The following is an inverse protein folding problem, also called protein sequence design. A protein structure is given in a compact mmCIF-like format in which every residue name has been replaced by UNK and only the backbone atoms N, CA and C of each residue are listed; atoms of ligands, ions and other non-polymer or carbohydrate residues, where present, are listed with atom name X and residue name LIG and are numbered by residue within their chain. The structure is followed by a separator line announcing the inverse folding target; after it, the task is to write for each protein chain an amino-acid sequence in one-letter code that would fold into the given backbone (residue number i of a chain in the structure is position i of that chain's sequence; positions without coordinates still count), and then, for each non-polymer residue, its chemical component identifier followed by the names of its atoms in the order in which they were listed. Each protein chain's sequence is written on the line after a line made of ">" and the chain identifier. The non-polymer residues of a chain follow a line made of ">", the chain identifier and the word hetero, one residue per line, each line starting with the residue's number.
data_IF_367282693065
#
_entry.id   IF_367282693065
#
_cell.length_a   1.000
_cell.length_b   1.000
_cell.length_c   1.000
_cell.angle_alpha   90.00
_cell.angle_beta   90.00
_cell.angle_gamma   90.00
#
_symmetry.space_group_name_H-M   'P 1'
#
loop_
_entity.id
_entity.type
_entity.pdbx_description
1 polymer ?
#
# COMPACT_ATOMS: atom_id res chain seq x y z
N UNK A 1 -3.27 -22.88 77.97
CA UNK A 1 -4.10 -23.44 76.17
C UNK A 1 -4.03 -21.83 75.55
N UNK A 2 -3.30 -21.46 75.73
CA UNK A 2 -3.40 -19.66 75.07
C UNK A 2 -2.26 -19.45 74.03
N UNK A 3 -1.42 -20.28 74.03
CA UNK A 3 -0.13 -20.10 72.90
C UNK A 3 -0.17 -20.22 71.55
N UNK A 4 -0.95 -21.16 71.23
CA UNK A 4 -1.56 -22.45 69.90
C UNK A 4 -2.19 -21.22 68.96
N UNK A 5 -2.96 -20.55 69.88
CA UNK A 5 -3.91 -19.05 68.85
C UNK A 5 -2.96 -17.92 68.52
N UNK A 6 -2.10 -17.59 68.75
CA UNK A 6 -0.85 -16.11 68.77
C UNK A 6 -0.25 -17.17 67.46
N UNK A 7 -0.05 -18.42 67.23
CA UNK A 7 1.41 -18.54 66.23
C UNK A 7 0.15 -19.26 65.04
N UNK A 8 -1.15 -19.41 65.21
CA UNK A 8 -2.30 -19.64 64.02
C UNK A 8 -2.02 -18.42 63.40
N UNK A 9 -2.57 -17.92 63.87
CA UNK A 9 -2.49 -16.21 63.92
C UNK A 9 -1.40 -15.60 62.87
N UNK A 10 -0.24 -15.77 63.27
CA UNK A 10 1.18 -15.36 62.52
C UNK A 10 1.44 -16.18 61.26
N UNK A 11 1.05 -17.32 61.35
CA UNK A 11 1.46 -18.53 60.44
C UNK A 11 0.49 -17.94 59.38
N UNK A 12 -1.40 -17.79 59.59
CA UNK A 12 -1.86 -17.27 58.16
C UNK A 12 -1.64 -15.66 57.76
N UNK A 13 -1.36 -14.77 58.67
CA UNK A 13 -0.88 -13.31 57.78
C UNK A 13 0.83 -13.68 57.41
N UNK A 14 1.21 -14.40 57.65
CA UNK A 14 2.46 -14.47 56.70
C UNK A 14 2.18 -15.44 55.56
N UNK A 15 1.26 -16.52 55.25
CA UNK A 15 0.54 -16.74 54.06
C UNK A 15 0.32 -16.50 53.11
N UNK A 16 -1.01 -15.18 54.01
CA UNK A 16 -1.66 -14.50 53.13
C UNK A 16 -0.48 -13.02 52.48
N UNK A 17 0.42 -12.96 52.81
CA UNK A 17 1.31 -11.62 52.62
C UNK A 17 1.76 -12.27 51.71
N UNK A 18 2.31 -13.39 51.78
CA UNK A 18 3.13 -14.46 50.27
C UNK A 18 2.43 -14.58 49.56
N UNK A 19 0.75 -14.64 49.47
CA UNK A 19 0.27 -14.75 48.23
C UNK A 19 -0.46 -13.52 47.49
N UNK A 20 -0.60 -12.45 48.48
CA UNK A 20 -0.18 -10.81 47.93
C UNK A 20 0.77 -10.55 47.26
N UNK A 21 2.27 -10.92 47.93
CA UNK A 21 3.48 -10.59 47.31
C UNK A 21 4.11 -11.52 45.48
N UNK A 22 3.13 -12.26 45.71
CA UNK A 22 3.17 -13.40 44.24
C UNK A 22 2.27 -12.78 43.06
N UNK A 23 1.32 -11.59 43.30
CA UNK A 23 0.36 -11.33 42.72
C UNK A 23 1.17 -10.15 41.48
N UNK A 24 2.70 -9.78 41.50
CA UNK A 24 2.91 -8.64 40.68
C UNK A 24 3.81 -8.92 39.48
N UNK A 25 4.11 -9.84 39.75
CA UNK A 25 5.20 -10.30 38.06
C UNK A 25 4.37 -10.57 37.03
N UNK A 26 3.73 -9.30 36.07
CA UNK A 26 3.48 -9.20 34.84
C UNK A 26 5.10 -9.02 33.95
N UNK A 27 5.08 -10.12 33.43
CA UNK A 27 6.18 -10.21 32.35
C UNK A 27 5.41 -9.49 31.26
N UNK A 28 5.81 -8.17 31.31
CA UNK A 28 5.68 -7.34 30.02
C UNK A 28 6.59 -7.81 28.93
N UNK A 29 5.87 -8.51 27.85
CA UNK A 29 6.28 -9.21 26.74
C UNK A 29 5.87 -7.72 25.23
N UNK A 30 7.24 -7.27 25.25
CA UNK A 30 6.95 -6.34 24.62
C UNK A 30 6.97 -7.38 22.49
N UNK A 31 5.69 -6.67 21.97
CA UNK A 31 5.63 -7.37 20.38
C UNK A 31 6.33 -6.56 19.87
N UNK A 32 6.96 -7.88 18.74
CA UNK A 32 7.74 -7.51 17.73
C UNK A 32 7.24 -6.40 16.72
N UNK A 33 8.12 -5.75 16.34
CA UNK A 33 7.49 -4.21 15.34
C UNK A 33 7.65 -4.82 13.96
N UNK A 34 6.70 -3.89 13.16
CA UNK A 34 6.64 -4.17 11.98
C UNK A 34 7.94 -3.56 11.16
N UNK A 35 8.93 -4.61 10.73
CA UNK A 35 9.92 -3.76 9.15
C UNK A 35 8.96 -3.57 8.11
N UNK A 36 9.25 -2.12 7.83
CA UNK A 36 8.78 -1.61 6.46
C UNK A 36 10.34 -1.37 5.58
N UNK A 37 10.54 -1.69 4.43
CA UNK A 37 11.24 -1.57 3.25
C UNK A 37 10.83 -1.19 1.92
N UNK A 38 11.52 -0.05 1.01
CA UNK A 38 11.25 -0.31 0.06
C UNK A 38 12.60 0.74 -0.85
N UNK A 39 11.88 1.26 -2.02
CA UNK A 39 12.25 2.08 -2.93
C UNK A 39 11.79 3.13 -2.68
N UNK A 40 12.20 4.65 -2.99
CA UNK A 40 11.76 5.85 -2.79
C UNK A 40 11.74 6.41 -4.25
N UNK A 41 10.95 7.46 -4.84
CA UNK A 41 10.62 7.69 -6.04
C UNK A 41 10.18 9.39 -5.43
N UNK A 42 10.74 10.27 -6.38
CA UNK A 42 10.51 11.64 -6.54
C UNK A 42 10.79 12.07 -7.82
N UNK A 43 9.81 12.97 -8.04
CA UNK A 43 8.71 13.07 -9.55
C UNK A 43 9.55 11.82 -10.46
N UNK A 44 9.42 10.76 -10.81
CA UNK A 44 9.91 10.01 -11.30
C UNK A 44 11.56 9.44 -11.30
N UNK A 45 12.28 10.31 -10.59
CA UNK A 45 13.98 9.87 -10.30
C UNK A 45 13.79 9.01 -8.73
N UNK A 46 14.88 8.37 -8.77
CA UNK A 46 15.40 7.80 -7.73
C UNK A 46 15.59 8.67 -6.96
N UNK A 47 15.53 9.10 -5.31
CA UNK A 47 15.26 9.41 -4.23
C UNK A 47 16.55 9.80 -3.72
N UNK A 48 17.31 11.17 -4.07
CA UNK A 48 18.96 11.24 -3.80
C UNK A 48 18.65 10.41 -1.77
N UNK A 49 20.23 10.22 -1.64
CA UNK A 49 20.90 9.57 0.00
C UNK A 49 20.31 11.20 0.54
N UNK A 50 20.07 10.48 1.95
CA UNK A 50 19.79 11.41 3.05
C UNK A 50 18.13 12.16 3.16
N UNK A 51 17.26 11.63 2.14
CA UNK A 51 15.79 12.12 1.55
C UNK A 51 14.89 11.21 3.03
N UNK A 52 14.26 12.64 3.61
CA UNK A 52 13.81 11.42 5.01
C UNK A 52 12.31 11.14 4.91
N UNK A 53 12.06 9.95 5.20
CA UNK A 53 10.84 8.79 5.23
C UNK A 53 11.23 9.06 7.06
N UNK A 54 9.27 9.15 7.18
CA UNK A 54 8.95 9.02 8.28
C UNK A 54 7.92 8.14 8.58
N UNK A 55 7.10 7.17 8.93
CA UNK A 55 6.29 6.72 9.40
C UNK A 55 5.19 6.82 10.59
N UNK A 56 3.88 7.44 10.39
CA UNK A 56 2.87 7.77 11.49
C UNK A 56 1.77 7.17 11.54
N UNK A 57 1.32 6.91 12.77
CA UNK A 57 0.26 6.39 13.56
C UNK A 57 -0.73 7.74 13.94
N UNK A 58 -1.78 7.84 13.92
CA UNK A 58 -2.68 8.86 14.20
C UNK A 58 -2.67 10.35 14.49
N UNK A 59 -1.20 10.57 13.63
CA UNK A 59 -0.71 11.58 13.56
C UNK A 59 0.62 11.80 14.10
N UNK A 60 1.14 10.79 14.98
CA UNK A 60 2.50 10.81 15.44
C UNK A 60 3.53 10.04 14.89
N UNK A 61 4.31 10.57 15.11
CA UNK A 61 5.52 9.80 13.92
C UNK A 61 6.27 8.91 15.04
N UNK A 62 6.37 7.57 14.62
CA UNK A 62 6.88 6.29 15.51
C UNK A 62 8.22 6.02 15.08
N UNK A 63 8.58 6.17 13.58
CA UNK A 63 9.77 5.85 12.93
C UNK A 63 10.31 7.02 11.84
N UNK A 64 11.20 7.54 11.61
CA UNK A 64 12.34 7.78 10.61
C UNK A 64 13.69 7.22 10.38
N UNK A 65 13.51 6.98 8.96
CA UNK A 65 15.14 6.88 8.05
C UNK A 65 15.46 8.06 7.46
N UNK A 66 16.55 7.90 7.10
CA UNK A 66 16.84 8.38 5.32
C UNK A 66 17.04 7.41 4.68
N UNK A 67 16.96 7.67 3.54
CA UNK A 67 17.29 7.02 1.91
C UNK A 67 18.76 6.91 1.81
N UNK A 68 19.30 5.73 1.39
CA UNK A 68 20.58 5.53 0.54
C UNK A 68 20.24 4.40 -0.16
N UNK A 69 21.33 4.68 -1.63
CA UNK A 69 20.68 4.29 -3.15
C UNK A 69 19.82 4.27 -3.27
N UNK A 70 18.63 5.43 -2.84
CA UNK A 70 17.18 5.35 -3.41
C UNK A 70 16.29 4.62 -2.17
N UNK A 71 16.63 4.04 -1.49
CA UNK A 71 15.96 2.42 -0.71
C UNK A 71 16.00 3.71 0.93
N UNK A 72 15.12 2.74 1.56
CA UNK A 72 14.78 3.02 3.21
C UNK A 72 14.58 1.46 3.56
N UNK A 73 15.02 1.52 4.66
CA UNK A 73 14.38 0.49 5.45
C UNK A 73 15.77 -1.14 5.26
N UNK A 74 16.54 -0.96 4.16
CA UNK A 74 17.20 -1.69 3.12
C UNK A 74 17.94 -2.52 4.35
N UNK A 75 18.51 -2.01 5.43
CA UNK A 75 19.72 -2.66 6.50
C UNK A 75 18.98 -2.91 7.68
N UNK A 76 17.11 -2.83 7.58
CA UNK A 76 16.85 -3.17 8.90
C UNK A 76 16.44 -2.27 9.99
N UNK A 77 17.08 -1.09 9.64
CA UNK A 77 16.81 0.15 10.56
C UNK A 77 15.84 1.12 10.67
N UNK A 78 14.99 0.31 9.97
CA UNK A 78 13.49 1.21 10.13
C UNK A 78 11.73 0.32 10.21
N UNK A 79 11.79 0.57 12.04
CA UNK A 79 11.01 -0.35 12.05
C UNK A 79 9.56 0.22 12.92
N UNK A 80 8.50 0.30 12.45
CA UNK A 80 7.56 0.73 13.30
C UNK A 80 6.90 -0.27 14.71
N UNK A 81 6.93 0.02 15.53
CA UNK A 81 6.87 0.04 17.26
C UNK A 81 5.47 -0.70 17.63
N UNK A 82 5.47 -1.92 17.80
CA UNK A 82 3.96 -2.13 18.69
C UNK A 82 3.88 -1.27 19.86
N UNK A 83 2.59 -1.60 19.91
CA UNK A 83 2.19 -0.99 21.20
C UNK A 83 1.95 -2.06 22.27
N UNK A 84 2.24 -1.12 23.37
CA UNK A 84 1.63 -1.89 24.99
C UNK A 84 0.21 -2.12 25.23
N UNK A 85 -0.27 -3.18 25.35
CA UNK A 85 -1.70 -2.64 26.00
C UNK A 85 -1.63 -2.45 27.24
N UNK A 86 -0.82 -2.87 27.98
CA UNK A 86 -0.98 -2.86 29.68
C UNK A 86 -0.68 -1.20 29.92
N UNK A 87 0.12 -0.10 29.33
CA UNK A 87 0.29 0.77 29.26
C UNK A 87 -1.03 1.88 28.86
N UNK A 88 -0.96 3.28 29.47
CA UNK A 88 -1.85 4.26 29.36
C UNK A 88 -1.38 5.22 27.73
N UNK A 89 0.00 5.07 27.74
CA UNK A 89 0.50 5.61 26.53
C UNK A 89 0.41 4.75 25.45
N UNK A 90 0.42 5.58 23.88
CA UNK A 90 0.29 5.10 22.61
C UNK A 90 2.22 5.06 22.48
N UNK A 91 2.94 3.46 22.45
CA UNK A 91 4.12 3.64 21.91
C UNK A 91 4.04 3.11 20.69
N UNK A 92 3.09 2.50 20.18
CA UNK A 92 3.15 1.67 19.09
C UNK A 92 1.75 1.34 17.87
N UNK A 93 1.94 0.74 16.68
CA UNK A 93 0.83 0.19 16.31
C UNK A 93 0.28 -1.58 17.10
N UNK A 94 -1.11 -0.98 16.95
CA UNK A 94 -2.15 -2.40 17.30
C UNK A 94 -2.28 -2.96 15.86
N UNK A 95 -2.67 -4.08 15.91
CA UNK A 95 -2.63 -5.20 14.60
C UNK A 95 -3.70 -4.37 13.87
N UNK A 96 -3.87 -4.30 12.92
CA UNK A 96 -4.89 -3.69 11.76
C UNK A 96 -4.92 -1.65 11.57
N UNK A 97 -3.98 -1.12 12.60
CA UNK A 97 -3.86 0.68 12.43
C UNK A 97 -3.44 0.78 11.52
N UNK A 98 -3.86 1.80 10.40
CA UNK A 98 -3.23 2.19 9.43
C UNK A 98 -1.72 3.09 9.71
N UNK A 99 -0.74 3.15 9.48
CA UNK A 99 0.67 3.56 9.17
C UNK A 99 0.44 4.63 8.17
N UNK A 100 0.85 5.82 7.70
CA UNK A 100 1.11 6.61 7.11
C UNK A 100 2.92 7.24 6.65
N UNK A 101 2.90 6.87 5.71
CA UNK A 101 4.38 6.72 5.34
C UNK A 101 4.18 8.43 4.31
N UNK A 102 5.39 9.38 4.90
CA UNK A 102 6.10 10.30 4.26
C UNK A 102 7.37 10.58 3.65
N UNK A 103 7.33 11.07 2.70
CA UNK A 103 8.93 11.27 2.32
C UNK A 103 8.76 12.82 1.95
N UNK A 104 9.99 13.45 2.55
CA UNK A 104 10.08 15.25 3.09
C UNK A 104 9.05 15.66 3.25
N UNK A 105 7.92 15.18 4.55
CA UNK A 105 6.58 15.30 4.50
C UNK A 105 5.19 15.52 4.00
N UNK A 106 5.75 14.98 2.62
CA UNK A 106 4.48 14.68 1.57
C UNK A 106 4.43 13.17 1.72
N UNK A 107 2.67 13.14 2.03
CA UNK A 107 2.43 11.84 1.71
C UNK A 107 2.21 11.07 0.83
N UNK A 108 2.98 10.00 0.92
CA UNK A 108 3.42 8.57 0.30
C UNK A 108 2.84 7.69 -0.08
N UNK A 109 1.96 7.07 0.91
CA UNK A 109 1.72 5.91 0.95
C UNK A 109 1.20 5.43 2.27
N UNK A 110 0.17 4.64 2.31
CA UNK A 110 0.13 4.06 3.99
C UNK A 110 0.36 2.80 3.66
N UNK A 111 -0.12 1.96 4.88
CA UNK A 111 -0.42 0.08 5.02
C UNK A 111 -0.71 0.13 6.80
N UNK A 112 -1.17 -1.26 6.30
CA UNK A 112 -1.81 -2.13 7.36
C UNK A 112 -0.88 -2.19 8.39
N UNK A 113 -0.26 -2.09 9.70
CA UNK A 113 0.51 -2.45 10.65
C UNK A 113 0.26 -3.65 10.97
N UNK A 114 1.28 -4.75 11.49
CA UNK A 114 1.09 -6.37 12.10
C UNK A 114 2.56 -6.42 12.75
N UNK A 115 1.98 -6.96 13.89
CA UNK A 115 3.19 -7.60 15.08
C UNK A 115 4.03 -8.70 14.30
N UNK A 116 5.54 -8.39 14.48
CA UNK A 116 6.68 -9.08 13.60
C UNK A 116 6.71 -8.58 12.04
N UNK A 117 5.63 -7.37 11.35
CA UNK A 117 5.20 -7.73 9.98
C UNK A 117 6.63 -7.71 9.27
N UNK A 118 6.78 -7.68 8.22
CA UNK A 118 7.79 -7.58 6.94
C UNK A 118 7.33 -7.41 5.95
N UNK A 119 7.31 -5.88 5.30
CA UNK A 119 6.45 -5.61 4.50
C UNK A 119 7.87 -4.24 3.34
N UNK A 120 7.57 -5.07 2.05
CA UNK A 120 7.79 -4.21 1.08
C UNK A 120 6.80 -3.15 0.60
N UNK A 121 7.45 -2.01 1.03
CA UNK A 121 6.61 -0.84 0.35
C UNK A 121 7.22 0.04 -0.58
N UNK A 122 7.08 0.18 -1.53
CA UNK A 122 7.91 1.36 -2.13
C UNK A 122 7.70 2.86 -2.34
N UNK A 123 7.82 3.72 -1.94
CA UNK A 123 7.41 4.85 -1.77
C UNK A 123 7.43 5.90 -2.95
N UNK A 124 5.93 6.63 -3.47
CA UNK A 124 6.64 7.64 -4.37
C UNK A 124 5.92 8.76 -4.05
N UNK A 125 6.16 10.78 -4.49
CA UNK A 125 5.71 11.61 -4.27
C UNK A 125 5.89 12.23 -5.96
N UNK A 126 5.33 13.38 -5.92
CA UNK A 126 5.31 14.32 -6.86
C UNK A 126 4.75 13.40 -8.26
N UNK A 127 4.66 14.50 -9.22
CA UNK A 127 4.01 14.14 -10.32
C UNK A 127 4.93 12.67 -11.20
N UNK A 128 4.32 11.75 -11.71
CA UNK A 128 4.68 11.19 -12.64
C UNK A 128 4.95 12.41 -13.76
N UNK A 129 6.25 12.14 -14.32
CA UNK A 129 6.76 12.96 -15.90
C UNK A 129 5.61 12.33 -16.64
N UNK A 130 4.18 13.23 -16.91
CA UNK A 130 3.47 13.02 -17.97
C UNK A 130 4.26 11.95 -18.96
N UNK A 131 4.35 10.92 -19.38
CA UNK A 131 5.08 9.95 -20.60
C UNK A 131 4.16 11.04 -21.85
N UNK A 132 5.29 11.52 -22.13
CA UNK A 132 4.84 12.22 -23.40
C UNK A 132 4.68 10.73 -24.19
N UNK A 133 3.41 11.13 -24.77
CA UNK A 133 2.79 9.91 -25.26
C UNK A 133 3.48 8.87 -26.10
N UNK A 134 4.36 8.06 -25.15
CA UNK A 134 4.90 7.40 -26.12
C UNK A 134 4.64 6.84 -27.62
N UNK A 135 5.78 7.52 -28.67
CA UNK A 135 4.84 8.20 -29.91
C UNK A 135 3.92 6.74 -30.24
N UNK A 136 2.72 7.03 -30.44
CA UNK A 136 1.46 6.08 -30.62
C UNK A 136 2.01 5.44 -32.13
N UNK A 137 2.39 4.45 -31.76
CA UNK A 137 2.80 3.91 -33.76
C UNK A 137 1.60 4.23 -34.29
N UNK A 138 1.49 5.46 -34.88
CA UNK A 138 -0.15 5.58 -35.47
C UNK A 138 -0.51 4.12 -36.01
N UNK A 139 -1.41 3.51 -35.50
CA UNK A 139 -2.16 2.41 -36.09
C UNK A 139 -2.22 2.36 -37.21
N UNK A 140 -1.54 1.67 -38.77
CA UNK A 140 -1.60 2.25 -39.70
C UNK A 140 -2.61 2.34 -40.08
N UNK A 141 -3.12 3.61 -40.72
CA UNK A 141 -4.18 3.92 -41.34
C UNK A 141 -5.20 3.49 -41.25
N UNK A 142 -6.53 3.20 -41.10
CA UNK A 142 -7.32 1.67 -41.51
C UNK A 142 -7.68 2.30 -43.14
N UNK A 143 -6.77 1.77 -43.95
CA UNK A 143 -7.17 1.72 -45.49
C UNK A 143 -8.55 1.08 -45.46
N UNK A 144 -8.44 -0.14 -44.96
CA UNK A 144 -9.78 -0.85 -45.26
C UNK A 144 -10.85 -0.48 -44.71
N UNK A 145 -11.21 0.98 -44.13
CA UNK A 145 -12.45 1.67 -44.14
C UNK A 145 -12.94 2.15 -45.26
N UNK A 146 -12.36 2.81 -46.11
CA UNK A 146 -12.85 3.38 -47.54
C UNK A 146 -13.30 2.85 -48.31
N UNK A 147 -12.21 1.13 -48.58
CA UNK A 147 -12.20 0.75 -49.66
C UNK A 147 -13.77 -0.28 -49.98
N UNK A 148 -14.26 -0.48 -48.77
CA UNK A 148 -15.53 -1.15 -48.60
C UNK A 148 -16.87 0.16 -49.15
N UNK A 149 -17.31 1.30 -49.11
CA UNK A 149 -17.79 1.83 -49.42
C UNK A 149 -17.97 2.43 -50.74
N UNK A 150 -16.90 2.29 -51.15
CA UNK A 150 -16.66 2.60 -52.87
C UNK A 150 -16.64 1.15 -53.77
N UNK A 151 -16.82 -0.01 -53.57
CA UNK A 151 -16.74 -1.38 -53.67
C UNK A 151 -18.48 -1.51 -54.15
N UNK A 152 -18.85 -1.17 -52.64
CA UNK A 152 -20.49 -1.41 -52.39
C UNK A 152 -20.99 -0.06 -54.00
N UNK A 153 -20.60 0.87 -53.82
CA UNK A 153 -21.32 2.03 -54.95
C UNK A 153 -20.72 1.49 -56.05
N UNK A 154 -20.14 1.01 -56.35
CA UNK A 154 -19.22 0.36 -57.77
C UNK A 154 -20.41 -0.77 -58.13
N UNK A 155 -20.82 -1.64 -57.26
CA UNK A 155 -21.78 -2.54 -56.83
C UNK A 155 -23.04 -2.36 -58.12
N UNK A 156 -23.62 -1.27 -56.93
CA UNK A 156 -25.02 -0.69 -57.51
C UNK A 156 -25.07 -0.17 -58.66
N UNK A 157 -23.89 0.59 -58.82
CA UNK A 157 -24.16 1.55 -60.65
C UNK A 157 -24.26 0.16 -61.53
N UNK A 158 -23.47 -0.93 -61.43
CA UNK A 158 -23.35 -1.61 -62.09
C UNK A 158 -24.48 -2.66 -62.26
N UNK A 159 -25.65 -2.87 -61.30
CA UNK A 159 -26.39 -3.52 -61.16
C UNK A 159 -27.33 -2.36 -61.86
N UNK A 160 -27.98 -1.20 -61.24
CA UNK A 160 -28.71 0.13 -61.96
C UNK A 160 -28.92 -0.04 -63.45
N UNK A 161 -27.46 -0.11 -63.77
CA UNK A 161 -27.52 -0.05 -65.14
C UNK A 161 -27.51 -1.17 -66.07
N UNK A 162 -27.34 -2.66 -65.80
CA UNK A 162 -27.81 -4.04 -65.87
C UNK A 162 -29.45 -3.84 -66.03
N UNK A 163 -29.81 -3.31 -65.17
CA UNK A 163 -31.64 -3.16 -65.01
C UNK A 163 -32.10 -2.33 -66.14
N UNK A 164 -31.67 -1.09 -66.57
CA UNK A 164 -31.66 -0.10 -67.26
C UNK A 164 -31.87 -0.65 -68.79
N UNK A 165 -30.59 -1.29 -69.11
CA UNK A 165 -30.66 -1.70 -70.05
C UNK A 165 -31.71 -3.12 -70.35
N UNK A 166 -31.71 -4.03 -69.72
CA UNK A 166 -33.09 -4.89 -69.75
C UNK A 166 -34.13 -4.32 -69.41
N UNK A 167 -34.66 -3.29 -69.01
CA UNK A 167 -35.60 -2.24 -68.86
C UNK A 167 -36.36 -2.05 -70.86
N UNK A 168 -34.84 -1.50 -71.28
CA UNK A 168 -34.75 -0.32 -72.49
C UNK A 168 -34.78 -2.09 -73.88
N UNK A 169 -34.32 -2.89 -73.36
CA UNK A 169 -34.61 -3.71 -74.50
C UNK A 169 -35.80 -4.70 -74.18
N UNK A 170 -36.33 -4.91 -73.52
CA UNK A 170 -37.66 -5.04 -73.08
C UNK A 170 -38.85 -4.61 -73.57
N UNK A 171 -38.66 -2.98 -73.76
CA UNK A 171 -39.81 -2.10 -74.68
C UNK A 171 -39.52 -2.11 -75.28
N UNK A 172 -38.37 -2.46 -76.28
CA UNK A 172 -38.03 -2.38 -77.91
C UNK A 172 -38.75 -4.10 -78.20
N UNK A 173 -39.37 -5.24 -77.36
CA UNK A 173 -39.54 -6.26 -77.82
C UNK A 173 -41.42 -6.13 -78.26
#
# INVERSE_FOLDING_TARGET
>A
MHAGKAETRLVVGILMMFVLLCAHATLAMQLPPHWFRGNVTINGETAPDGTVVSAEIGGRVYANTTTISGKYGADGNFYVPSDDLDTAEKEGGVDGDVVNFYVNNELAANATFSNGGNTRLDLKIGKEPALEPKPEIEKPAKVQEVLVPLAIAIIIIVLLGTVIVVLIKRRKK
#
